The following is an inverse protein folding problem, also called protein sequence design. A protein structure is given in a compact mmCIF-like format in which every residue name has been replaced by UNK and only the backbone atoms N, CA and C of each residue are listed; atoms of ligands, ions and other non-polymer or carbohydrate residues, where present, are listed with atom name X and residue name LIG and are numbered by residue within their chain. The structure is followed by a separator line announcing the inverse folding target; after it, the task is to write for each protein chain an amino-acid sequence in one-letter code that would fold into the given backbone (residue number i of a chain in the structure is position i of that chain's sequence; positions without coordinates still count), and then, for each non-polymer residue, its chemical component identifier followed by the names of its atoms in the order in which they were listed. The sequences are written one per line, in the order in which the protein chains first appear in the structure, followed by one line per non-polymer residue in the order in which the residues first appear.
data_IF_841908748005
#
_entry.id   IF_841908748005
#
_cell.length_a   1.000
_cell.length_b   1.000
_cell.length_c   1.000
_cell.angle_alpha   90.00
_cell.angle_beta   90.00
_cell.angle_gamma   90.00
#
_symmetry.space_group_name_H-M   'P 1'
#
loop_
_entity.id
_entity.type
_entity.pdbx_description
1 polymer ?
#
# COMPACT_ATOMS: atom_id res chain seq x y z
N UNK A 1 -19.23 -5.71 33.62
CA UNK A 1 -19.18 -5.89 32.73
C UNK A 1 -18.07 -4.49 32.27
N UNK A 2 -17.47 -5.19 31.61
CA UNK A 2 -15.93 -4.07 31.41
C UNK A 2 -16.45 -3.30 30.35
N UNK A 3 -16.47 -1.66 30.62
CA UNK A 3 -16.88 -1.18 29.46
C UNK A 3 -15.79 -1.34 28.15
N UNK A 4 -16.53 -1.06 27.15
CA UNK A 4 -15.49 -1.33 25.83
C UNK A 4 -14.63 0.10 25.69
N UNK A 5 -12.83 -0.81 25.60
CA UNK A 5 -12.17 0.70 25.76
C UNK A 5 -11.84 1.38 24.28
N UNK A 6 -12.33 1.82 24.01
CA UNK A 6 -11.88 2.93 22.87
C UNK A 6 -10.28 2.56 22.81
N UNK A 7 -9.50 2.18 21.65
CA UNK A 7 -8.30 1.66 21.08
C UNK A 7 -7.71 1.63 20.29
N UNK A 8 -6.75 1.98 19.35
CA UNK A 8 -6.10 1.97 18.18
C UNK A 8 -6.46 0.23 18.07
N UNK A 9 -6.95 0.04 17.33
CA UNK A 9 -6.81 -1.48 16.66
C UNK A 9 -8.30 -2.08 17.15
N UNK A 10 -9.05 -1.61 18.11
CA UNK A 10 -10.47 -1.90 18.13
C UNK A 10 -11.44 -1.51 17.17
N UNK A 11 -12.22 -2.90 16.61
CA UNK A 11 -13.46 -2.54 15.67
C UNK A 11 -14.69 -2.01 16.51
N UNK A 12 -15.46 -1.58 15.29
CA UNK A 12 -16.75 -0.37 15.76
C UNK A 12 -17.22 -1.04 14.60
N UNK A 13 -19.13 -0.59 15.03
CA UNK A 13 -20.11 -0.55 13.83
C UNK A 13 -20.44 0.59 13.98
N UNK A 14 -20.57 1.79 13.08
CA UNK A 14 -20.91 2.71 12.92
C UNK A 14 -21.76 3.22 11.46
N UNK A 15 -22.75 3.51 11.74
CA UNK A 15 -23.77 3.96 10.66
C UNK A 15 -24.06 2.42 10.08
N UNK A 16 -24.24 1.31 10.69
CA UNK A 16 -24.44 0.26 9.82
C UNK A 16 -23.48 -0.67 9.19
N UNK A 17 -22.22 0.03 9.63
CA UNK A 17 -20.98 -0.45 8.54
C UNK A 17 -20.13 -0.70 9.64
N UNK A 18 -19.28 -1.18 9.32
CA UNK A 18 -17.84 -2.20 10.26
C UNK A 18 -16.16 -1.50 9.89
N UNK A 19 -15.96 -0.79 11.45
CA UNK A 19 -14.94 -0.12 10.88
C UNK A 19 -13.61 -0.53 12.31
N UNK A 20 -12.49 -0.06 11.51
CA UNK A 20 -10.97 -0.38 12.47
C UNK A 20 -10.68 0.72 12.45
N UNK A 21 -10.53 1.10 14.21
CA UNK A 21 -10.10 2.21 15.00
C UNK A 21 -8.26 2.22 14.24
N UNK A 22 -8.12 3.52 13.58
CA UNK A 22 -6.62 3.65 13.51
C UNK A 22 -5.81 4.51 14.78
N UNK A 23 -6.68 5.36 15.14
CA UNK A 23 -6.34 6.37 16.04
C UNK A 23 -7.56 7.28 16.93
N UNK A 24 -7.20 7.56 17.74
CA UNK A 24 -7.87 8.85 18.68
C UNK A 24 -7.54 9.86 18.67
N UNK A 25 -8.52 11.03 18.54
CA UNK A 25 -8.00 11.89 18.53
C UNK A 25 -9.42 13.66 19.31
N UNK A 26 -8.85 14.32 19.13
CA UNK A 26 -9.56 15.36 19.97
C UNK A 26 -10.12 16.33 18.82
N UNK A 27 -11.09 16.84 19.06
CA UNK A 27 -11.40 18.04 18.22
C UNK A 27 -10.90 19.39 19.07
N UNK A 28 -10.96 20.60 18.44
CA UNK A 28 -10.93 21.97 18.96
C UNK A 28 -11.90 21.72 20.05
N UNK A 29 -13.32 21.56 19.85
CA UNK A 29 -14.38 21.75 20.96
C UNK A 29 -14.19 20.71 22.13
N UNK A 30 -13.19 19.68 22.03
CA UNK A 30 -12.90 18.99 22.78
C UNK A 30 -13.58 17.62 23.15
N UNK A 31 -14.35 17.83 21.91
CA UNK A 31 -14.64 16.30 21.42
C UNK A 31 -13.62 15.24 21.38
N UNK A 32 -14.47 13.95 21.30
CA UNK A 32 -13.38 12.59 21.14
C UNK A 32 -13.56 12.44 19.27
N UNK A 33 -12.47 12.33 18.91
CA UNK A 33 -12.41 12.06 17.28
C UNK A 33 -12.06 10.69 17.53
N UNK A 34 -12.53 9.61 16.48
CA UNK A 34 -12.08 8.51 15.83
C UNK A 34 -11.51 8.49 14.62
N UNK A 35 -10.31 8.19 14.05
CA UNK A 35 -10.18 7.91 12.73
C UNK A 35 -10.57 6.43 12.42
N UNK A 36 -10.77 6.17 11.25
CA UNK A 36 -11.17 4.95 10.75
C UNK A 36 -10.88 4.09 10.22
N UNK A 37 -10.93 2.97 9.19
CA UNK A 37 -10.39 2.36 8.43
C UNK A 37 -11.93 1.05 8.25
N UNK A 38 -12.06 0.99 6.78
CA UNK A 38 -13.20 0.35 6.63
C UNK A 38 -12.77 -1.51 6.53
N UNK A 39 -13.31 -1.82 7.23
CA UNK A 39 -13.19 -3.20 7.40
C UNK A 39 -14.10 -4.46 5.97
N UNK A 40 -15.15 -3.51 6.30
CA UNK A 40 -16.61 -4.66 5.28
C UNK A 40 -16.11 -4.38 3.76
N UNK A 41 -16.15 -5.40 3.32
CA UNK A 41 -15.82 -5.70 1.79
C UNK A 41 -15.85 -4.39 0.64
N UNK A 42 -17.40 -3.81 1.16
CA UNK A 42 -17.45 -2.65 0.43
C UNK A 42 -17.03 -0.91 0.94
N UNK A 43 -16.35 -1.09 1.97
CA UNK A 43 -15.20 -0.30 2.36
C UNK A 43 -14.31 -0.01 2.27
N UNK A 44 -13.77 -1.10 1.37
CA UNK A 44 -12.19 -1.62 1.93
C UNK A 44 -11.80 -0.12 1.02
N UNK A 45 -10.15 0.42 1.44
CA UNK A 45 -10.00 1.65 1.45
C UNK A 45 -10.44 3.03 1.33
N UNK A 46 -12.05 2.89 2.31
CA UNK A 46 -12.69 4.44 2.74
C UNK A 46 -12.16 4.37 3.87
N UNK A 47 -11.70 5.38 3.96
CA UNK A 47 -11.30 6.30 5.65
C UNK A 47 -12.87 6.92 5.94
N UNK A 48 -12.73 7.10 7.21
CA UNK A 48 -13.67 8.13 7.52
C UNK A 48 -13.27 8.52 9.38
N UNK A 49 -13.46 9.78 9.59
CA UNK A 49 -13.38 10.57 10.75
C UNK A 49 -14.99 10.57 11.67
N UNK A 50 -15.43 10.67 13.01
CA UNK A 50 -16.26 9.80 13.83
C UNK A 50 -16.03 10.73 14.86
N UNK A 51 -17.30 11.56 15.11
CA UNK A 51 -16.79 12.28 15.98
C UNK A 51 -17.84 11.02 17.37
N UNK A 52 -17.66 10.99 18.56
CA UNK A 52 -17.93 9.41 19.69
C UNK A 52 -19.37 10.21 20.11
N UNK A 53 -19.30 11.65 20.54
CA UNK A 53 -20.84 11.90 21.20
C UNK A 53 -21.74 11.72 20.37
N UNK A 54 -21.92 12.51 18.95
CA UNK A 54 -22.56 12.61 18.14
C UNK A 54 -23.07 11.52 17.55
N UNK A 55 -21.75 10.84 17.12
CA UNK A 55 -22.87 9.58 16.50
C UNK A 55 -23.14 8.63 17.92
N UNK A 56 -22.80 8.46 19.29
CA UNK A 56 -23.47 8.20 20.43
C UNK A 56 -24.68 8.63 20.70
N UNK A 57 -25.45 9.86 20.23
CA UNK A 57 -26.92 10.34 20.57
C UNK A 57 -27.04 10.16 18.67
N UNK A 58 -26.93 9.70 18.42
CA UNK A 58 -27.54 9.17 16.74
C UNK A 58 -27.64 7.41 17.03
N UNK A 59 -27.36 7.06 17.92
CA UNK A 59 -27.35 5.35 18.56
C UNK A 59 -26.97 4.51 17.24
N UNK A 60 -25.89 5.29 16.55
CA UNK A 60 -25.09 4.32 15.49
C UNK A 60 -23.88 3.69 15.90
N UNK A 61 -23.29 3.73 16.96
CA UNK A 61 -22.01 3.77 17.33
C UNK A 61 -21.56 2.67 18.65
N UNK A 62 -21.53 1.36 17.79
CA UNK A 62 -21.49 0.09 18.79
C UNK A 62 -20.08 -0.52 19.00
N UNK A 63 -19.35 -0.26 20.02
CA UNK A 63 -17.79 -0.82 19.89
C UNK A 63 -18.47 -2.48 19.76
N UNK A 64 -17.48 -3.44 19.19
CA UNK A 64 -17.72 -4.57 18.54
C UNK A 64 -16.50 -5.08 19.66
N UNK A 65 -16.92 -6.05 20.10
CA UNK A 65 -15.87 -7.44 21.36
C UNK A 65 -16.12 -8.89 20.72
N UNK A 66 -14.66 -9.14 20.36
CA UNK A 66 -14.70 -10.58 20.23
C UNK A 66 -15.32 -11.57 20.61
N UNK A 67 -15.52 -11.39 21.76
CA UNK A 67 -16.15 -12.43 22.86
C UNK A 67 -18.09 -12.26 22.93
N UNK A 68 -18.29 -11.22 21.82
CA UNK A 68 -19.80 -11.28 21.57
C UNK A 68 -20.37 -11.40 20.69
N UNK A 69 -19.12 -12.38 19.27
CA UNK A 69 -18.90 -12.70 18.01
C UNK A 69 -19.75 -14.05 18.09
N UNK A 70 -21.31 -14.46 17.45
CA UNK A 70 -21.67 -15.71 17.20
C UNK A 70 -20.99 -16.03 16.51
N UNK A 71 -20.59 -17.45 16.78
CA UNK A 71 -20.34 -18.33 15.61
C UNK A 71 -21.22 -19.49 15.26
N UNK A 72 -21.19 -19.10 13.98
CA UNK A 72 -22.16 -19.72 12.75
C UNK A 72 -21.63 -21.25 12.35
N UNK A 73 -21.98 -22.03 12.16
CA UNK A 73 -21.27 -23.76 11.95
C UNK A 73 -21.93 -23.72 10.32
N UNK A 74 -20.87 -23.88 9.67
CA UNK A 74 -21.22 -24.15 8.18
C UNK A 74 -22.48 -25.36 8.01
N UNK A 75 -23.53 -25.13 7.26
CA UNK A 75 -24.41 -26.46 6.86
C UNK A 75 -23.83 -26.83 5.16
N UNK A 76 -22.90 -26.93 4.88
CA UNK A 76 -22.52 -27.44 3.63
C UNK A 76 -21.88 -28.74 4.00
N UNK A 77 -22.26 -29.95 2.99
CA UNK A 77 -21.50 -31.03 3.15
C UNK A 77 -19.97 -31.01 2.92
N UNK A 78 -19.58 -32.18 4.15
CA UNK A 78 -17.96 -31.87 4.29
C UNK A 78 -17.55 -30.37 4.54
N UNK A 79 -18.12 -29.34 5.25
CA UNK A 79 -17.81 -27.74 5.20
C UNK A 79 -17.08 -27.13 4.15
N UNK A 80 -17.80 -27.51 2.95
CA UNK A 80 -17.02 -27.14 1.61
C UNK A 80 -17.36 -25.72 1.52
N UNK A 81 -18.51 -25.09 2.14
CA UNK A 81 -18.05 -23.33 2.17
C UNK A 81 -17.03 -22.87 2.55
N UNK A 82 -16.73 -23.41 3.74
CA UNK A 82 -15.68 -22.76 5.02
C UNK A 82 -14.52 -23.06 4.37
N UNK A 83 -14.06 -24.67 3.50
CA UNK A 83 -12.78 -24.78 3.27
C UNK A 83 -12.74 -23.82 1.97
N UNK A 84 -13.31 -23.59 1.36
CA UNK A 84 -13.90 -22.47 -0.25
C UNK A 84 -12.77 -21.11 0.66
N UNK A 85 -13.47 -20.91 1.66
CA UNK A 85 -13.32 -19.29 1.91
C UNK A 85 -12.18 -19.38 2.48
N UNK A 86 -11.47 -20.07 3.46
CA UNK A 86 -10.06 -20.36 4.06
C UNK A 86 -9.62 -20.49 2.61
N UNK A 87 -9.82 -21.34 2.17
CA UNK A 87 -8.31 -21.55 0.50
C UNK A 87 -7.95 -20.24 -0.24
N UNK A 88 -9.45 -19.41 -0.55
CA UNK A 88 -9.79 -18.29 -1.01
C UNK A 88 -9.19 -16.82 -0.33
N UNK A 89 -8.69 -17.33 1.23
CA UNK A 89 -8.30 -16.42 1.83
C UNK A 89 -6.57 -16.48 1.91
N UNK A 90 -6.66 -17.59 1.74
CA UNK A 90 -4.85 -18.43 2.11
C UNK A 90 -4.19 -17.69 0.52
N UNK A 91 -4.94 -17.79 -1.26
CA UNK A 91 -4.89 -17.62 -2.02
C UNK A 91 -4.39 -16.11 -2.08
N UNK A 92 -5.01 -15.10 -1.31
CA UNK A 92 -4.85 -14.04 -1.27
C UNK A 92 -3.84 -12.98 -0.42
N UNK A 93 -3.44 -14.22 0.81
CA UNK A 93 -2.66 -13.61 1.74
C UNK A 93 -1.48 -13.71 0.86
N UNK A 94 -0.32 -13.06 1.09
CA UNK A 94 1.30 -12.70 0.24
C UNK A 94 2.01 -14.05 1.32
N UNK A 95 3.08 -14.95 0.39
CA UNK A 95 3.68 -15.79 1.54
C UNK A 95 4.41 -14.88 2.66
N UNK A 96 4.46 -15.41 4.04
CA UNK A 96 5.22 -14.60 4.81
C UNK A 96 7.24 -15.00 4.72
N UNK A 97 7.19 -15.93 4.15
CA UNK A 97 8.37 -16.48 3.70
C UNK A 97 9.68 -15.42 2.89
N UNK A 98 10.50 -15.21 3.21
CA UNK A 98 11.47 -15.04 2.75
C UNK A 98 11.70 -15.50 1.05
N UNK A 99 11.81 -16.45 0.98
CA UNK A 99 11.81 -16.89 -0.10
C UNK A 99 11.63 -16.60 -1.61
N UNK A 100 12.20 -16.02 -2.69
CA UNK A 100 12.04 -15.51 -3.98
C UNK A 100 10.80 -16.49 -4.92
N UNK A 101 9.52 -16.54 -4.51
CA UNK A 101 8.53 -16.72 -5.36
C UNK A 101 8.52 -16.57 -6.75
N UNK A 102 9.19 -17.16 -7.59
CA UNK A 102 9.13 -16.56 -8.85
C UNK A 102 7.98 -17.01 -9.67
N UNK A 103 7.49 -15.80 -9.93
CA UNK A 103 6.26 -15.68 -10.76
C UNK A 103 5.89 -16.29 -11.91
N UNK A 104 6.85 -16.42 -12.59
CA UNK A 104 7.10 -17.78 -14.38
C UNK A 104 6.57 -18.86 -14.15
N UNK A 105 6.97 -19.30 -12.60
CA UNK A 105 6.36 -20.71 -12.37
C UNK A 105 4.72 -20.75 -12.07
N UNK A 106 4.16 -20.02 -11.84
CA UNK A 106 2.81 -19.71 -11.87
C UNK A 106 1.78 -20.32 -12.22
N UNK A 107 0.54 -20.94 -11.99
CA UNK A 107 -0.31 -21.36 -12.00
C UNK A 107 -0.95 -20.78 -14.16
N UNK A 108 -0.26 -19.95 -14.14
CA UNK A 108 -0.39 -19.12 -15.69
C UNK A 108 0.28 -18.56 -16.47
N UNK A 109 -0.05 -19.04 -17.75
CA UNK A 109 1.42 -18.67 -18.66
C UNK A 109 2.15 -17.46 -18.90
N UNK A 110 3.21 -17.42 -19.07
CA UNK A 110 3.75 -16.26 -18.83
C UNK A 110 3.91 -15.43 -20.40
N UNK A 111 3.17 -14.39 -20.22
CA UNK A 111 2.98 -13.77 -21.53
C UNK A 111 4.28 -12.58 -21.72
N UNK A 112 4.94 -12.57 -23.03
CA UNK A 112 6.46 -11.76 -23.83
C UNK A 112 5.78 -10.10 -23.07
N UNK A 113 4.39 -9.73 -23.25
CA UNK A 113 4.25 -8.27 -23.19
C UNK A 113 4.40 -8.12 -21.47
N UNK A 114 3.71 -8.73 -20.55
CA UNK A 114 3.68 -8.66 -19.15
C UNK A 114 5.04 -8.47 -18.39
N UNK A 115 6.53 -8.75 -18.72
CA UNK A 115 7.70 -8.90 -18.49
C UNK A 115 8.02 -7.52 -18.92
N UNK A 116 7.51 -6.79 -19.99
CA UNK A 116 8.23 -5.69 -20.82
C UNK A 116 8.43 -4.72 -20.25
N UNK A 117 7.59 -4.35 -19.37
CA UNK A 117 7.99 -3.26 -17.41
C UNK A 117 9.25 -3.76 -16.25
N UNK A 118 9.37 -4.69 -16.48
CA UNK A 118 10.45 -5.45 -15.70
C UNK A 118 11.66 -5.18 -16.29
N UNK A 119 11.89 -5.43 -17.89
CA UNK A 119 12.86 -4.85 -19.12
C UNK A 119 13.24 -3.71 -18.96
N UNK A 120 12.01 -2.86 -19.06
CA UNK A 120 12.08 -1.70 -19.00
C UNK A 120 12.90 -0.73 -17.79
N UNK A 121 12.48 -1.73 -16.59
CA UNK A 121 12.85 -0.94 -15.46
C UNK A 121 14.26 -1.43 -15.09
N UNK A 122 14.78 -2.45 -15.59
CA UNK A 122 16.42 -2.97 -15.71
C UNK A 122 17.19 -2.27 -16.52
N UNK A 123 16.23 -1.94 -17.66
CA UNK A 123 17.02 -0.52 -18.82
C UNK A 123 17.20 0.59 -18.48
N UNK A 124 16.15 0.82 -17.31
CA UNK A 124 16.15 2.44 -16.71
C UNK A 124 16.76 2.66 -16.30
N UNK A 125 17.79 1.59 -15.32
CA UNK A 125 19.03 1.67 -14.26
C UNK A 125 20.01 2.54 -14.95
N UNK A 126 19.80 4.46 -14.24
CA UNK A 126 20.55 5.20 -14.90
C UNK A 126 22.49 4.89 -14.90
N UNK A 127 22.96 3.54 -14.14
CA UNK A 127 24.36 3.41 -13.90
C UNK A 127 25.07 2.44 -14.89
N UNK A 128 24.09 1.91 -15.81
CA UNK A 128 24.19 0.85 -16.79
C UNK A 128 24.84 1.11 -18.23
N UNK A 129 24.87 1.93 -18.55
CA UNK A 129 25.15 2.77 -19.83
C UNK A 129 26.10 3.90 -19.80
N UNK A 130 27.26 3.47 -20.57
CA UNK A 130 28.11 4.71 -20.96
C UNK A 130 27.78 5.84 -21.71
N UNK A 131 27.39 6.83 -21.22
CA UNK A 131 26.69 8.13 -22.06
C UNK A 131 27.97 8.32 -23.18
N UNK A 132 27.58 8.35 -24.37
CA UNK A 132 28.59 8.96 -25.47
C UNK A 132 29.07 10.59 -24.82
N UNK A 133 30.39 10.74 -24.29
CA UNK A 133 30.73 12.25 -23.98
C UNK A 133 29.80 13.29 -25.12
N UNK A 134 29.69 13.91 -25.09
CA UNK A 134 29.11 15.27 -26.02
C UNK A 134 30.22 15.36 -27.29
N UNK A 135 30.33 15.19 -28.28
CA UNK A 135 31.57 15.79 -29.02
C UNK A 135 31.42 17.39 -28.79
N UNK A 136 32.13 18.04 -28.25
CA UNK A 136 32.29 19.27 -27.83
C UNK A 136 32.39 20.14 -29.44
N UNK A 137 31.32 20.43 -30.09
CA UNK A 137 31.34 21.63 -31.20
C UNK A 137 32.53 22.88 -30.64
N UNK A 138 33.27 23.13 -31.61
CA UNK A 138 34.30 24.26 -31.08
C UNK A 138 32.54 25.33 -31.34
N UNK A 139 32.77 26.36 -29.93
CA UNK A 139 31.83 27.50 -30.47
C UNK A 139 32.71 28.51 -31.12
N UNK A 140 31.79 29.18 -31.67
CA UNK A 140 32.54 30.01 -33.00
C UNK A 140 33.20 31.55 -32.69
N UNK A 141 33.36 31.65 -30.94
CA UNK A 141 33.59 32.89 -30.32
C UNK A 141 35.21 32.76 -29.86
N UNK A 142 35.94 31.66 -29.77
CA UNK A 142 37.07 32.05 -29.37
C UNK A 142 37.87 32.40 -30.74
N UNK A 143 38.08 33.67 -30.70
CA UNK A 143 39.25 34.36 -31.38
C UNK A 143 40.95 33.61 -31.04
N UNK A 144 41.37 32.73 -31.10
CA UNK A 144 43.02 32.35 -30.84
C UNK A 144 43.63 33.30 -30.48
N UNK A 145 44.70 33.38 -29.50
CA UNK A 145 45.60 34.63 -29.14
C UNK A 145 46.95 34.60 -29.93
N UNK A 146 47.41 35.40 -30.35
CA UNK A 146 48.47 35.38 -31.34
C UNK A 146 49.84 35.09 -30.66
N UNK A 147 50.52 34.08 -30.73
CA UNK A 147 51.47 33.41 -30.31
C UNK A 147 52.81 34.61 -30.63
N UNK A 148 52.90 34.99 -29.72
CA UNK A 148 54.36 36.32 -30.13
C UNK A 148 55.81 35.46 -30.54
N UNK A 149 56.09 35.29 -31.38
CA UNK A 149 57.79 34.49 -31.98
C UNK A 149 58.59 34.09 -31.01
N UNK A 150 59.42 33.40 -30.87
CA UNK A 150 60.63 33.50 -30.23
C UNK A 150 61.38 31.86 -29.80
N UNK A 151 62.22 31.65 -30.92
CA UNK A 151 63.49 31.03 -31.08
C UNK A 151 63.89 29.75 -30.32
N UNK A 152 64.42 28.69 -31.23
CA UNK A 152 65.54 28.21 -30.67
C UNK A 152 64.87 26.65 -30.55
N UNK A 153 65.07 25.55 -31.36
CA UNK A 153 66.53 25.01 -31.61
C UNK A 153 67.02 24.49 -30.67
N UNK A 154 67.54 23.18 -30.05
CA UNK A 154 67.71 21.84 -29.99
C UNK A 154 67.24 20.50 -30.14
#
# INVERSE_FOLDING_TARGET
MPEAVLAPGARIECRSAEWLVRGLGRSSDGMQVVDVVGVSPYLREKEARFLVEVERAAGGFKVLQPEDTDLVCDPSPQYRDSLLFIEAHLRRSVPTDAALVVGHRAAMDALPYQLLAAVLAHRSQPWAWPRPRPAYLPHPRCRPPKLRGGVGSY
#
